data_IF_398447627033
#
_entry.id   IF_398447627033
#
_cell.length_a   1.000
_cell.length_b   1.000
_cell.length_c   1.000
_cell.angle_alpha   90.00
_cell.angle_beta   90.00
_cell.angle_gamma   90.00
#
_symmetry.space_group_name_H-M   'P 1'
#
loop_
_entity.id
_entity.type
_entity.pdbx_description
1 polymer ?
#
# COMPACT_ATOMS: atom_id res chain seq x y z
N UNK A 1 6.60 17.57 13.57
CA UNK A 1 6.14 16.98 14.86
C UNK A 1 7.18 16.60 15.15
N UNK A 2 7.29 15.14 15.45
CA UNK A 2 8.11 14.34 16.54
C UNK A 2 9.88 14.82 16.64
N UNK A 3 10.49 15.29 15.28
CA UNK A 3 11.88 16.24 15.25
C UNK A 3 11.74 17.20 15.89
N UNK A 4 10.57 18.38 16.20
CA UNK A 4 10.58 19.64 16.95
C UNK A 4 10.41 19.45 18.27
N UNK A 5 9.75 17.93 18.20
CA UNK A 5 9.33 17.78 20.01
C UNK A 5 10.65 17.02 20.33
N UNK A 6 11.47 16.68 19.76
CA UNK A 6 12.55 15.57 20.49
C UNK A 6 12.17 14.52 20.70
N UNK A 7 10.96 13.83 19.78
CA UNK A 7 10.48 12.98 20.17
C UNK A 7 11.47 11.52 19.29
N UNK A 8 11.99 10.67 20.53
CA UNK A 8 13.00 9.82 19.90
C UNK A 8 11.90 8.49 18.98
N UNK A 9 12.20 8.04 17.89
CA UNK A 9 11.31 6.65 17.03
C UNK A 9 12.61 6.24 16.45
N UNK A 10 11.96 4.83 16.35
CA UNK A 10 12.86 3.87 15.40
C UNK A 10 12.70 3.63 14.36
N UNK A 11 11.37 3.80 13.50
CA UNK A 11 11.19 3.87 11.89
C UNK A 11 10.37 5.36 11.32
N UNK A 12 10.16 4.97 10.09
CA UNK A 12 9.44 6.07 9.03
C UNK A 12 8.60 5.10 8.98
N UNK A 13 7.17 5.02 8.84
CA UNK A 13 5.93 4.33 8.54
C UNK A 13 5.71 5.75 7.26
N UNK A 14 5.52 5.33 6.26
CA UNK A 14 4.90 5.73 4.84
C UNK A 14 4.15 5.84 4.11
N UNK A 15 2.99 5.97 3.64
CA UNK A 15 1.85 5.55 3.13
C UNK A 15 1.74 5.94 1.72
N UNK A 16 1.75 5.11 0.35
CA UNK A 16 1.75 5.23 -0.87
C UNK A 16 1.06 4.92 -1.80
N UNK A 17 0.06 5.64 -2.50
CA UNK A 17 -0.74 4.93 -3.60
C UNK A 17 -0.36 5.19 -4.81
N UNK A 18 -1.04 4.65 -6.06
CA UNK A 18 -0.70 4.86 -7.49
C UNK A 18 -0.88 5.65 -8.05
N UNK A 19 -2.09 6.72 -7.58
CA UNK A 19 -2.17 8.06 -8.03
C UNK A 19 -1.13 9.05 -7.55
N UNK A 20 -0.38 8.69 -6.77
CA UNK A 20 0.96 9.60 -6.22
C UNK A 20 2.01 9.48 -7.45
N UNK A 21 1.71 8.56 -7.91
CA UNK A 21 3.09 8.05 -9.45
C UNK A 21 4.35 6.85 -8.53
N UNK A 22 4.87 6.53 -9.49
CA UNK A 22 6.25 6.03 -8.47
C UNK A 22 7.16 6.65 -7.91
N UNK A 23 6.83 6.09 -6.80
CA UNK A 23 7.56 6.94 -5.50
C UNK A 23 8.99 7.07 -5.92
N UNK A 24 9.89 6.35 -6.63
CA UNK A 24 11.17 6.58 -6.56
C UNK A 24 11.45 7.60 -7.69
N UNK A 25 10.18 8.56 -8.72
CA UNK A 25 10.65 9.47 -9.73
C UNK A 25 9.80 10.62 -8.61
N UNK A 26 9.34 10.45 -7.10
CA UNK A 26 8.76 11.29 -6.49
C UNK A 26 9.76 12.55 -6.14
N UNK A 27 9.36 14.43 -6.44
CA UNK A 27 9.58 15.36 -5.84
C UNK A 27 8.98 15.99 -4.96
N UNK A 28 9.53 17.11 -4.42
CA UNK A 28 9.26 17.55 -3.68
C UNK A 28 8.43 18.97 -4.36
N UNK A 29 7.84 19.75 -3.94
CA UNK A 29 7.49 21.25 -4.46
C UNK A 29 8.84 22.12 -5.09
N UNK A 30 9.95 22.01 -4.25
CA UNK A 30 11.58 22.81 -4.64
C UNK A 30 11.92 21.74 -5.96
N UNK A 31 11.85 20.77 -5.86
CA UNK A 31 12.42 19.64 -6.98
C UNK A 31 13.21 18.50 -6.52
N UNK A 32 13.32 18.76 -5.31
CA UNK A 32 14.13 17.48 -4.34
C UNK A 32 13.34 15.89 -4.40
N UNK A 33 13.80 15.22 -4.95
CA UNK A 33 13.84 13.56 -4.66
C UNK A 33 13.15 13.56 -3.29
N UNK A 34 12.00 12.99 -2.98
CA UNK A 34 11.53 12.58 -2.18
C UNK A 34 12.25 11.61 -1.53
N UNK A 35 12.60 10.30 -1.86
CA UNK A 35 13.74 9.58 -1.84
C UNK A 35 14.88 9.78 -0.51
N UNK A 36 15.81 11.17 -0.96
CA UNK A 36 16.51 11.76 -0.56
C UNK A 36 16.22 12.50 0.31
N UNK A 37 15.32 13.21 0.10
CA UNK A 37 14.59 14.03 1.39
C UNK A 37 14.67 12.46 3.16
N UNK A 38 13.93 11.61 2.70
CA UNK A 38 13.36 10.82 3.73
C UNK A 38 14.96 10.02 4.21
N UNK A 39 16.22 9.75 3.43
CA UNK A 39 17.03 9.53 3.98
C UNK A 39 18.00 10.54 4.87
N UNK A 40 18.18 11.81 4.94
CA UNK A 40 18.25 13.04 5.99
C UNK A 40 17.91 12.50 7.27
N UNK A 41 16.54 11.84 7.57
CA UNK A 41 15.80 11.38 8.99
C UNK A 41 16.96 10.54 9.28
N UNK A 42 17.83 9.10 8.38
CA UNK A 42 18.91 8.44 8.77
C UNK A 42 18.33 7.34 9.99
N UNK A 43 16.61 6.97 9.75
CA UNK A 43 15.54 6.10 10.22
C UNK A 43 15.82 5.17 8.98
N UNK A 44 15.43 4.00 9.37
CA UNK A 44 14.89 2.90 8.23
C UNK A 44 13.24 3.29 8.20
N UNK A 45 13.03 3.01 6.85
CA UNK A 45 11.69 3.34 6.18
C UNK A 45 10.56 2.49 5.92
N UNK A 46 9.60 1.89 6.50
CA UNK A 46 8.68 0.98 6.07
C UNK A 46 7.53 1.81 5.06
N UNK A 47 7.25 0.93 4.16
CA UNK A 47 5.75 1.35 3.63
C UNK A 47 5.02 0.78 4.33
N UNK A 48 4.27 1.77 4.83
CA UNK A 48 2.93 0.99 5.77
C UNK A 48 1.64 0.82 4.99
N UNK A 49 1.77 1.45 4.31
CA UNK A 49 0.42 1.40 3.24
C UNK A 49 0.75 1.46 2.08
N UNK A 50 0.93 0.50 0.95
CA UNK A 50 0.88 0.80 -1.00
C UNK A 50 -0.22 -0.15 -1.57
N UNK A 51 -0.73 0.57 -2.25
CA UNK A 51 -2.05 0.18 -3.11
C UNK A 51 -2.20 0.36 -4.55
N UNK A 52 -3.08 0.07 -4.87
CA UNK A 52 -3.25 1.15 -6.28
C UNK A 52 -4.61 1.80 -5.51
N UNK A 53 -4.91 3.04 -6.63
CA UNK A 53 -6.43 3.73 -6.03
C UNK A 53 -7.32 3.08 -6.85
N UNK A 54 -8.55 2.88 -6.31
CA UNK A 54 -9.57 2.27 -7.08
C UNK A 54 -9.96 3.23 -8.01
N UNK A 55 -10.59 2.34 -9.25
CA UNK A 55 -11.64 3.40 -10.26
C UNK A 55 -12.58 4.15 -9.76
N UNK A 56 -13.10 5.49 -10.52
CA UNK A 56 -14.03 6.30 -10.03
C UNK A 56 -14.01 7.02 -8.70
N UNK A 57 -14.84 7.65 -8.72
CA UNK A 57 -15.25 9.17 -7.50
C UNK A 57 -15.52 7.96 -6.14
N UNK A 58 -14.86 8.06 -5.03
CA UNK A 58 -15.06 7.13 -3.59
C UNK A 58 -15.33 5.83 -4.24
N UNK A 59 -14.75 4.39 -5.02
CA UNK A 59 -14.27 3.48 -4.80
C UNK A 59 -15.23 3.15 -5.66
N UNK A 60 -16.40 3.37 -6.37
CA UNK A 60 -17.56 3.16 -6.52
C UNK A 60 -17.69 1.61 -7.93
N UNK A 61 -16.34 2.07 -8.53
CA UNK A 61 -16.18 0.89 -9.78
C UNK A 61 -15.62 -0.04 -9.42
N UNK A 62 -15.20 -0.40 -7.81
CA UNK A 62 -14.26 -1.64 -7.45
C UNK A 62 -12.72 -1.46 -7.67
N UNK A 63 -11.82 -2.52 -7.87
CA UNK A 63 -10.46 -2.69 -8.25
C UNK A 63 -10.36 -3.06 -9.12
N UNK A 64 -9.63 -2.08 -9.93
CA UNK A 64 -8.92 -2.68 -11.19
C UNK A 64 -7.66 -4.20 -11.14
N UNK A 65 -7.82 -4.58 -10.63
CA UNK A 65 -7.26 -6.30 -10.29
C UNK A 65 -5.91 -6.53 -10.75
N UNK A 66 -5.84 -6.25 -12.08
CA UNK A 66 -4.28 -6.47 -12.89
C UNK A 66 -3.44 -5.13 -12.84
N UNK A 67 -4.37 -4.08 -12.59
CA UNK A 67 -3.10 -2.65 -12.45
C UNK A 67 -3.11 -2.56 -10.55
N UNK A 68 -3.81 -3.20 -9.97
CA UNK A 68 -3.34 -3.63 -8.68
C UNK A 68 -2.33 -4.29 -8.26
N UNK A 69 -1.54 -5.92 -9.06
CA UNK A 69 -0.98 -6.39 -9.01
C UNK A 69 0.09 -6.23 -9.55
N UNK A 70 0.09 -5.24 -10.71
CA UNK A 70 1.05 -5.04 -11.29
C UNK A 70 1.89 -3.88 -10.26
N UNK A 71 0.79 -2.90 -9.72
CA UNK A 71 1.64 -1.92 -9.15
C UNK A 71 2.22 -2.10 -7.69
N UNK A 72 1.86 -3.49 -7.23
CA UNK A 72 2.42 -3.82 -5.99
C UNK A 72 4.04 -4.38 -6.25
N UNK A 73 3.40 -5.28 -7.08
CA UNK A 73 4.74 -6.26 -7.90
C UNK A 73 5.93 -4.78 -8.01
N UNK A 74 5.49 -4.03 -8.81
CA UNK A 74 6.66 -3.01 -9.05
C UNK A 74 7.12 -2.16 -8.18
N UNK A 75 6.38 -1.94 -6.96
CA UNK A 75 6.69 -1.32 -5.85
C UNK A 75 7.42 -1.69 -4.75
N UNK A 76 7.14 -2.99 -4.61
CA UNK A 76 7.74 -4.37 -3.58
C UNK A 76 9.24 -4.34 -4.64
N UNK A 77 9.12 -4.37 -5.61
CA UNK A 77 10.85 -4.98 -6.42
C UNK A 77 11.69 -3.51 -5.89
N UNK A 78 11.21 -2.52 -6.30
CA UNK A 78 11.07 -1.08 -6.44
C UNK A 78 12.15 -1.01 -4.52
N UNK A 79 11.29 -1.03 -3.61
CA UNK A 79 11.31 -0.89 -2.33
C UNK A 79 13.01 -2.15 -2.00
N UNK A 80 12.35 -2.87 -2.22
CA UNK A 80 13.53 -4.32 -1.70
C UNK A 80 14.68 -3.82 -2.26
N UNK A 81 14.78 -3.18 -3.35
CA UNK A 81 16.46 -3.13 -4.47
C UNK A 81 16.82 -1.77 -4.11
N UNK A 82 16.08 -1.05 -3.24
CA UNK A 82 16.55 0.59 -3.11
C UNK A 82 17.01 0.45 -2.00
N UNK A 83 17.26 -0.47 -0.70
CA UNK A 83 18.36 -0.56 0.17
C UNK A 83 18.29 0.62 1.31
N UNK A 84 17.18 1.18 1.54
CA UNK A 84 16.43 2.44 2.00
C UNK A 84 15.18 1.85 2.59
N UNK A 85 14.13 1.10 1.88
CA UNK A 85 12.77 0.82 2.52
C UNK A 85 13.57 -0.80 3.35
N UNK A 86 13.01 -0.68 4.36
CA UNK A 86 13.18 -2.06 5.49
C UNK A 86 11.63 -2.23 5.76
N UNK A 87 10.39 -2.21 5.15
CA UNK A 87 9.50 -2.96 5.23
C UNK A 87 8.35 -2.23 3.80
N UNK A 88 7.47 -3.21 4.11
CA UNK A 88 6.53 -3.22 2.85
C UNK A 88 5.08 -3.75 3.05
N UNK A 89 4.72 -3.26 3.25
CA UNK A 89 3.27 -3.99 4.15
C UNK A 89 1.50 -3.13 2.62
N UNK A 90 0.75 -3.91 2.10
CA UNK A 90 0.07 -3.61 1.08
C UNK A 90 -1.15 -3.46 1.96
N UNK A 91 -1.75 -2.01 1.43
CA UNK A 91 -3.28 -1.56 2.23
C UNK A 91 -4.39 -3.00 2.51
N UNK A 92 -4.33 -3.00 3.26
CA UNK A 92 -5.83 -3.97 3.86
C UNK A 92 -5.81 -5.12 3.07
N UNK A 93 -5.79 -6.40 4.08
CA UNK A 93 -5.88 -7.81 3.52
C UNK A 93 -7.51 -8.09 3.02
N UNK A 94 -8.39 -7.25 3.17
CA UNK A 94 -10.17 -7.52 2.78
C UNK A 94 -10.80 -6.61 3.11
N UNK A 95 -11.35 -5.94 1.79
CA UNK A 95 -12.73 -5.08 1.26
C UNK A 95 -12.97 -4.44 2.65
N UNK A 96 -13.33 -3.44 3.58
CA UNK A 96 -13.50 -2.89 4.34
C UNK A 96 -14.96 -2.69 4.12
N UNK A 97 -16.14 -2.94 5.23
CA UNK A 97 -17.52 -2.39 4.54
C UNK A 97 -17.39 -0.91 5.45
N UNK A 98 -18.45 -0.03 4.35
CA UNK A 98 -18.50 1.68 4.76
C UNK A 98 -19.90 1.22 5.72
N UNK A 99 -19.97 2.41 6.34
CA UNK A 99 -21.14 2.43 7.31
C UNK A 99 -23.38 2.74 6.68
N UNK A 100 -22.77 2.06 5.64
CA UNK A 100 -24.48 2.41 4.74
C UNK A 100 -24.54 1.40 3.95
N UNK A 101 -24.37 -0.19 4.23
CA UNK A 101 -24.58 -0.91 3.96
C UNK A 101 -24.27 -2.35 2.31
N UNK A 102 -23.25 -1.29 1.74
CA UNK A 102 -22.08 -2.11 0.94
C UNK A 102 -20.39 -1.86 0.85
N UNK A 103 -19.84 -2.49 0.33
CA UNK A 103 -18.39 -2.35 0.59
C UNK A 103 -18.11 -1.01 -0.56
N UNK A 104 -17.30 -0.15 -0.22
CA UNK A 104 -16.99 0.98 -0.83
C UNK A 104 -15.53 1.20 -0.64
N UNK A 105 -14.73 0.21 0.00
CA UNK A 105 -13.45 0.58 0.15
C UNK A 105 -12.26 -0.99 -0.01
N UNK A 106 -12.65 -1.13 -1.59
CA UNK A 106 -12.25 -2.02 -2.11
C UNK A 106 -10.68 -2.44 -2.61
N UNK A 107 -9.40 -1.83 -1.33
CA UNK A 107 -8.41 -1.56 -1.51
C UNK A 107 -7.65 -3.53 -0.83
N UNK A 108 -8.68 -4.10 -0.92
CA UNK A 108 -8.45 -5.89 -0.08
C UNK A 108 -7.48 -6.12 -1.13
N UNK A 109 -6.77 -7.34 -0.86
CA UNK A 109 -6.21 -8.61 -1.47
C UNK A 109 -7.23 -9.70 -1.42
N UNK A 110 -8.06 -9.52 -1.03
CA UNK A 110 -9.49 -10.17 -0.83
C UNK A 110 -10.79 -9.07 -0.95
N UNK A 111 -11.16 -9.34 -1.62
CA UNK A 111 -12.96 -9.03 -1.82
C UNK A 111 -13.57 -9.19 -0.75
N UNK A 112 -14.51 -8.24 -0.71
CA UNK A 112 -15.77 -8.69 0.25
C UNK A 112 -16.90 -9.19 -0.34
N UNK A 113 -17.63 -10.06 0.81
CA UNK A 113 -18.71 -10.66 0.20
C UNK A 113 -19.77 -10.63 1.21
N UNK A 114 -20.88 -11.06 1.09
CA UNK A 114 -22.14 -11.12 2.14
C UNK A 114 -23.21 -12.63 2.07
N UNK A 115 -22.61 -13.20 3.25
CA UNK A 115 -23.14 -14.72 3.07
C UNK A 115 -24.74 -14.39 3.21
N UNK A 116 -25.34 -15.97 3.19
CA UNK A 116 -27.51 -15.07 2.60
C UNK A 116 -27.88 -14.93 3.88
N UNK A 117 -27.08 -14.52 4.67
CA UNK A 117 -27.99 -13.65 5.81
C UNK A 117 -26.74 -12.34 6.25
N UNK A 118 -26.66 -12.02 5.36
CA UNK A 118 -26.40 -10.60 4.57
C UNK A 118 -24.96 -9.39 5.52
N UNK A 119 -24.60 -11.15 6.13
CA UNK A 119 -23.23 -10.69 6.64
C UNK A 119 -21.96 -10.36 6.35
N UNK A 120 -21.04 -9.64 6.38
CA UNK A 120 -19.95 -9.57 5.88
C UNK A 120 -18.82 -10.60 5.95
N UNK A 121 -17.99 -11.26 4.95
CA UNK A 121 -17.55 -12.97 5.09
C UNK A 121 -16.07 -11.80 3.81
N UNK A 122 -15.11 -12.75 4.20
CA UNK A 122 -14.20 -12.74 3.03
C UNK A 122 -14.72 -13.42 1.77
N UNK A 123 -14.73 -12.97 0.99
CA UNK A 123 -14.79 -12.90 -0.54
C UNK A 123 -13.74 -14.06 -1.24
N UNK A 124 -13.88 -13.92 -2.60
CA UNK A 124 -12.31 -14.60 -3.12
C UNK A 124 -11.33 -13.41 -3.03
N UNK A 125 -10.09 -14.41 -3.31
CA UNK A 125 -9.16 -13.45 -3.39
C UNK A 125 -9.07 -12.83 -4.98
N UNK A 126 -7.87 -11.33 -4.30
CA UNK A 126 -8.31 -10.96 -5.94
C UNK A 126 -6.25 -11.19 -6.50
N UNK A 127 -6.34 -11.04 -7.68
CA UNK A 127 -4.63 -11.19 -8.14
C UNK A 127 -3.62 -10.80 -7.86
N UNK A 128 -3.80 -9.54 -7.07
CA UNK A 128 -2.61 -9.31 -6.27
C UNK A 128 -2.40 -9.91 -4.73
N UNK A 129 -3.26 -10.70 -4.66
CA UNK A 129 -3.29 -12.10 -3.27
C UNK A 129 -2.05 -12.47 -3.83
N UNK A 130 -1.99 -13.25 -4.89
CA UNK A 130 -1.24 -14.52 -5.52
C UNK A 130 0.47 -13.72 -5.97
N UNK A 131 0.14 -12.62 -6.19
CA UNK A 131 1.42 -11.93 -6.50
C UNK A 131 2.11 -11.12 -5.14
N UNK A 132 1.47 -10.61 -4.05
CA UNK A 132 1.82 -10.28 -2.91
C UNK A 132 2.81 -11.91 -2.21
N UNK A 133 1.94 -12.93 -2.38
CA UNK A 133 2.36 -14.36 -1.55
C UNK A 133 3.81 -14.56 -2.36
N UNK A 134 3.67 -14.47 -3.29
CA UNK A 134 5.34 -14.55 -4.48
C UNK A 134 6.09 -13.19 -4.35
N UNK A 135 6.08 -12.44 -3.96
CA UNK A 135 6.74 -10.84 -3.44
C UNK A 135 7.65 -11.52 -2.16
N UNK A 136 6.48 -11.95 -1.19
CA UNK A 136 7.31 -12.62 0.37
C UNK A 136 7.79 -14.03 0.16
N UNK A 137 7.50 -14.24 -0.47
CA UNK A 137 8.40 -15.69 -1.02
C UNK A 137 9.80 -15.44 -1.78
N UNK A 138 10.04 -14.46 -2.38
CA UNK A 138 10.89 -14.38 -3.30
C UNK A 138 11.96 -12.90 -2.73
N UNK A 139 11.30 -12.19 -1.87
CA UNK A 139 11.91 -11.25 -0.76
C UNK A 139 12.39 -11.41 0.39
N UNK A 140 13.05 -12.36 1.05
CA UNK A 140 12.48 -12.97 2.47
C UNK A 140 13.63 -11.74 3.24
N UNK A 141 12.76 -11.76 4.44
CA UNK A 141 13.31 -10.91 5.32
C UNK A 141 14.94 -11.32 5.89
N UNK A 142 15.48 -10.10 5.57
CA UNK A 142 17.23 -10.75 6.14
C UNK A 142 17.23 -10.11 7.44
#
# INVERSE_FOLDING_TARGET
MLRRDKVDYDIIGWDWFSDMGFMADAKLFDGTSLVDKLKTFNKPIFLAEVNQRPEGSGGQQGMPEQKQADFISKMAEWAYNSGIVRGFMVLELTDVPNTGADFTDYYGLVAAAKNSSGMGIPGEPRQAYDVYKEIISKYPAE
#
